data_IF_944502854453
#
_entry.id   IF_944502854453
#
_cell.length_a   1.000
_cell.length_b   1.000
_cell.length_c   1.000
_cell.angle_alpha   90.00
_cell.angle_beta   90.00
_cell.angle_gamma   90.00
#
_symmetry.space_group_name_H-M   'P 1'
#
loop_
_entity.id
_entity.type
_entity.pdbx_description
1 polymer ?
#
# COMPACT_ATOMS: atom_id res chain seq x y z
N UNK A 1 -8.68 -1.19 -4.99
CA UNK A 1 -8.05 0.43 -4.68
C UNK A 1 -6.76 0.82 -4.25
N UNK A 2 -5.95 1.54 -4.65
CA UNK A 2 -4.71 2.52 -4.32
C UNK A 2 -4.93 3.34 -3.73
N UNK A 3 -4.37 3.73 -2.54
CA UNK A 3 -4.09 4.98 -1.62
C UNK A 3 -2.52 5.30 -1.90
N UNK A 4 -3.00 6.52 -2.55
CA UNK A 4 -1.85 7.49 -2.77
C UNK A 4 -1.59 8.66 -1.55
N UNK A 5 -0.70 8.33 -0.84
CA UNK A 5 -0.11 10.09 -0.33
C UNK A 5 0.58 10.43 -0.20
N UNK A 6 -0.48 11.20 -1.31
CA UNK A 6 -0.32 12.60 -2.25
C UNK A 6 1.11 13.79 -1.38
N UNK A 7 0.67 13.76 0.15
CA UNK A 7 1.77 14.54 0.97
C UNK A 7 2.74 14.29 0.95
N UNK A 8 3.09 12.98 1.07
CA UNK A 8 4.28 12.13 1.24
C UNK A 8 5.36 12.42 -0.27
N UNK A 9 4.40 12.11 -1.62
CA UNK A 9 4.88 12.07 -2.50
C UNK A 9 6.13 13.88 -3.26
N UNK A 10 7.54 13.04 -3.28
CA UNK A 10 8.38 14.01 -3.95
C UNK A 10 9.01 15.00 -2.67
N UNK A 11 8.56 14.77 -1.32
CA UNK A 11 9.27 15.55 -0.40
C UNK A 11 10.05 15.38 -0.34
N UNK A 12 10.63 13.75 -0.32
CA UNK A 12 11.79 12.89 0.99
C UNK A 12 11.10 12.17 2.43
N UNK A 13 9.92 12.44 2.33
CA UNK A 13 9.15 11.85 3.39
C UNK A 13 8.16 10.86 2.62
N UNK A 14 8.56 9.76 3.61
CA UNK A 14 7.19 8.71 3.43
C UNK A 14 6.82 8.04 4.33
N UNK A 15 5.47 7.87 4.12
CA UNK A 15 4.34 7.39 5.12
C UNK A 15 5.22 6.35 5.85
N UNK A 16 5.04 6.16 6.98
CA UNK A 16 5.41 5.08 7.87
C UNK A 16 4.72 3.56 7.72
N UNK A 17 5.13 2.68 7.96
CA UNK A 17 4.04 1.35 7.97
C UNK A 17 2.78 1.29 8.19
N UNK A 18 2.83 1.65 9.77
CA UNK A 18 1.95 2.22 10.80
C UNK A 18 1.24 3.31 10.11
N UNK A 19 1.34 4.61 9.29
CA UNK A 19 0.54 5.33 8.75
C UNK A 19 -0.43 5.19 7.55
N UNK A 20 0.20 3.91 7.25
CA UNK A 20 -0.23 3.44 5.61
C UNK A 20 -1.31 2.59 5.76
N UNK A 21 -0.60 1.75 7.20
CA UNK A 21 -1.74 0.72 7.16
C UNK A 21 -3.26 1.46 8.30
N UNK A 22 -2.98 2.44 8.61
CA UNK A 22 -4.27 3.02 9.41
C UNK A 22 -5.34 3.80 8.53
N UNK A 23 -4.83 4.22 7.28
CA UNK A 23 -5.39 4.92 6.27
C UNK A 23 -6.26 4.11 5.55
N UNK A 24 -5.44 2.66 5.16
CA UNK A 24 -5.83 1.73 4.60
C UNK A 24 -6.97 1.12 5.27
N UNK A 25 -6.92 0.81 6.32
CA UNK A 25 -7.80 0.40 7.15
C UNK A 25 -8.77 1.31 7.53
N UNK A 26 -8.94 2.56 7.44
CA UNK A 26 -10.62 3.63 7.09
C UNK A 26 -10.86 3.39 5.87
N UNK A 27 -9.91 3.11 4.98
CA UNK A 27 -10.92 2.79 3.28
C UNK A 27 -11.65 1.61 3.73
N UNK A 28 -10.94 0.47 4.13
CA UNK A 28 -11.62 -0.84 4.40
C UNK A 28 -12.99 -0.61 5.12
N UNK A 29 -12.31 -0.09 6.15
CA UNK A 29 -14.17 0.68 6.88
C UNK A 29 -15.19 1.00 6.06
N UNK A 30 -14.69 2.48 5.39
CA UNK A 30 -15.37 2.93 4.28
C UNK A 30 -16.46 2.07 3.47
N UNK A 31 -15.61 0.86 3.13
CA UNK A 31 -16.01 0.10 1.93
C UNK A 31 -16.88 -0.99 3.08
N UNK A 32 -16.65 -0.98 3.90
CA UNK A 32 -17.52 -1.83 4.87
C UNK A 32 -18.87 -1.24 5.05
N UNK A 33 -18.83 -0.44 5.45
CA UNK A 33 -19.96 0.64 5.78
C UNK A 33 -20.98 0.81 4.48
N UNK A 34 -20.51 0.74 3.08
CA UNK A 34 -21.26 1.50 1.98
C UNK A 34 -21.56 0.16 1.47
N UNK A 35 -20.65 -1.18 1.61
CA UNK A 35 -21.15 -2.12 1.15
C UNK A 35 -21.10 -4.12 1.66
N UNK A 36 -20.87 -3.60 2.72
CA UNK A 36 -21.02 -5.04 3.43
C UNK A 36 -19.36 -5.46 3.96
N UNK A 37 -19.59 -6.21 5.22
CA UNK A 37 -18.57 -6.99 5.65
C UNK A 37 -17.20 -7.88 4.19
N UNK A 38 -18.66 -8.75 3.27
CA UNK A 38 -17.99 -9.80 2.32
C UNK A 38 -17.19 -8.64 1.43
N UNK A 39 -17.67 -7.67 1.44
CA UNK A 39 -17.12 -6.82 0.43
C UNK A 39 -15.62 -6.14 0.98
N UNK A 40 -15.77 -5.65 1.89
CA UNK A 40 -14.73 -5.24 3.12
C UNK A 40 -13.74 -6.41 2.83
N UNK A 41 -14.00 -7.46 3.29
CA UNK A 41 -12.96 -8.39 3.31
C UNK A 41 -12.37 -9.34 1.58
N UNK A 42 -13.12 -8.78 0.52
CA UNK A 42 -12.55 -9.73 -0.38
C UNK A 42 -11.80 -8.27 -1.40
N UNK A 43 -12.13 -6.99 -0.79
CA UNK A 43 -11.78 -5.84 -1.67
C UNK A 43 -9.91 -5.67 -1.61
N UNK A 44 -9.44 -5.53 -2.74
CA UNK A 44 -7.76 -5.37 -2.33
C UNK A 44 -7.60 -4.11 -2.41
N UNK A 45 -6.41 -3.72 -1.62
CA UNK A 45 -6.32 -2.13 -0.93
C UNK A 45 -4.46 -1.91 -1.29
N UNK A 46 -4.13 -1.79 -1.86
CA UNK A 46 -2.67 -1.49 -2.68
C UNK A 46 -1.97 -0.20 -1.80
N UNK A 47 -0.96 -0.09 -1.19
CA UNK A 47 -0.43 1.09 -0.95
C UNK A 47 0.59 1.63 -2.16
N UNK A 48 0.04 3.14 -2.92
CA UNK A 48 0.51 3.49 -3.75
C UNK A 48 1.66 4.46 -3.65
N UNK A 49 2.34 4.86 -2.68
CA UNK A 49 3.02 5.58 -1.94
C UNK A 49 4.86 4.83 -2.28
N UNK A 50 5.72 5.75 -2.13
CA UNK A 50 7.14 4.96 -2.15
C UNK A 50 7.73 3.82 -1.67
N UNK A 51 7.04 2.64 -1.99
CA UNK A 51 7.02 1.46 -1.85
C UNK A 51 8.57 0.72 -3.36
N UNK A 52 9.62 0.16 -2.51
CA UNK A 52 10.75 -0.43 -3.01
C UNK A 52 11.26 -1.87 -2.83
N UNK A 53 12.23 -2.24 -2.55
CA UNK A 53 13.06 -3.65 -2.03
C UNK A 53 13.43 -3.86 -0.55
N UNK A 54 13.78 -2.26 -0.12
CA UNK A 54 14.51 -2.26 1.24
C UNK A 54 12.88 -2.13 1.92
N UNK A 55 11.78 -1.26 1.47
CA UNK A 55 10.64 -1.28 2.77
C UNK A 55 9.69 -1.75 2.61
N UNK A 56 9.24 -3.07 1.37
CA UNK A 56 8.10 -4.08 0.98
C UNK A 56 7.97 -4.47 2.08
N UNK A 57 8.83 -5.22 2.77
CA UNK A 57 8.56 -5.91 3.83
C UNK A 57 7.94 -5.94 5.10
N UNK A 58 8.19 -3.97 5.27
CA UNK A 58 7.49 -3.64 6.43
C UNK A 58 6.11 -3.39 6.17
N UNK A 59 5.66 -2.68 4.57
CA UNK A 59 4.90 -2.59 4.44
C UNK A 59 3.55 -3.72 4.39
N UNK A 60 4.39 -5.02 3.79
CA UNK A 60 3.47 -6.08 3.23
C UNK A 60 3.36 -7.01 4.83
N UNK A 61 3.82 -6.80 5.74
CA UNK A 61 3.38 -7.20 6.62
C UNK A 61 2.42 -6.72 8.01
N UNK A 62 1.93 -5.39 7.14
CA UNK A 62 1.01 -4.57 7.63
C UNK A 62 -0.42 -5.86 7.05
N UNK A 63 -1.53 -5.82 8.28
CA UNK A 63 -2.97 -6.60 8.40
C UNK A 63 -3.51 -5.97 6.96
N UNK A 64 -4.02 -4.84 7.15
CA UNK A 64 -4.69 -3.46 5.88
C UNK A 64 -4.11 -3.75 4.31
N UNK A 65 -2.86 -4.15 4.52
CA UNK A 65 -2.04 -3.85 3.04
C UNK A 65 -2.22 -5.13 2.03
N UNK A 66 -2.85 -4.83 0.96
CA UNK A 66 -2.70 -5.94 0.03
C UNK A 66 -1.84 -6.00 -1.14
N UNK A 67 -1.06 -5.39 -0.76
CA UNK A 67 0.11 -4.86 -2.11
C UNK A 67 0.33 -3.34 -2.24
N UNK A 68 0.90 -3.34 -3.63
CA UNK A 68 1.73 -2.25 -3.86
C UNK A 68 1.57 -1.32 -5.50
N UNK A 69 1.17 -0.51 -5.57
CA UNK A 69 0.94 0.32 -6.85
C UNK A 69 2.48 1.04 -6.73
N UNK A 70 3.25 0.13 -7.91
CA UNK A 70 4.49 0.75 -7.59
C UNK A 70 5.26 1.71 -9.08
N UNK A 71 5.67 3.16 -8.86
CA UNK A 71 5.93 3.90 -10.06
C UNK A 71 7.64 3.46 -9.70
N UNK A 72 8.52 4.40 -9.33
CA UNK A 72 10.18 4.49 -9.75
C UNK A 72 10.64 3.08 -9.79
N UNK A 73 10.38 2.12 -9.41
CA UNK A 73 10.78 0.97 -8.75
C UNK A 73 10.85 -0.10 -9.61
N UNK A 74 9.47 -0.13 -10.14
CA UNK A 74 9.10 -0.66 -11.75
C UNK A 74 9.44 -0.19 -13.08
N UNK A 75 10.52 0.94 -12.64
CA UNK A 75 11.33 1.26 -13.98
C UNK A 75 12.75 -0.04 -14.08
N UNK A 76 13.37 -0.48 -12.98
CA UNK A 76 14.33 -1.37 -13.28
C UNK A 76 13.69 -2.80 -13.20
N UNK A 77 13.62 -3.69 -14.02
CA UNK A 77 13.52 -5.14 -13.80
C UNK A 77 13.89 -5.73 -12.22
N UNK A 78 15.35 -5.43 -11.86
CA UNK A 78 15.84 -6.22 -10.58
C UNK A 78 14.78 -5.50 -9.14
N UNK A 79 14.92 -4.38 -9.39
CA UNK A 79 14.00 -3.47 -8.24
C UNK A 79 12.82 -3.95 -8.27
N UNK A 80 12.37 -4.16 -9.48
CA UNK A 80 10.11 -4.49 -9.22
C UNK A 80 10.17 -5.85 -8.86
N UNK A 81 11.52 -6.81 -9.17
CA UNK A 81 11.75 -8.40 -9.12
C UNK A 81 11.87 -8.51 -7.27
N UNK A 82 12.06 -7.94 -6.63
CA UNK A 82 12.59 -7.24 -5.36
C UNK A 82 11.12 -7.30 -4.68
N UNK A 83 10.68 -6.23 -4.98
CA UNK A 83 8.99 -5.96 -4.45
C UNK A 83 7.98 -7.29 -4.66
N UNK A 84 8.04 -7.84 -6.04
CA UNK A 84 7.32 -8.74 -6.10
C UNK A 84 7.65 -9.91 -5.46
N UNK A 85 8.82 -10.63 -5.63
CA UNK A 85 9.35 -11.07 -4.29
C UNK A 85 9.59 -10.88 -2.96
N UNK A 86 8.66 -10.24 -2.13
CA UNK A 86 8.92 -9.69 -1.13
C UNK A 86 9.18 -11.20 0.35
#
# INVERSE_FOLDING_TARGET
>A
VAYEPVWAIGTGLTATDEQANETIGVIRKAVCEKYGEEAAAKIRIQYGGSMKGSNVKGLMAQPEIDGGLIGGASLKAPDFAQVVNF
#
